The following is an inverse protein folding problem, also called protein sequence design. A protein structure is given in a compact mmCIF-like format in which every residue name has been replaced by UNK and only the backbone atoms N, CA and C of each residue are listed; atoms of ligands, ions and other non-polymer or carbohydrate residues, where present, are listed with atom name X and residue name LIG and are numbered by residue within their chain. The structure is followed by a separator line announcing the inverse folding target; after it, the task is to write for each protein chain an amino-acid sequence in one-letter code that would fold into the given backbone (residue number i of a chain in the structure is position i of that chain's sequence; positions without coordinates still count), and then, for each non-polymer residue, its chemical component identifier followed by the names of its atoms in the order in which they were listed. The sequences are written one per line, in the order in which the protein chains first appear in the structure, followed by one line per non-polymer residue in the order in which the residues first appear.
data_IF_897952864628
#
_entry.id   IF_897952864628
#
_cell.length_a   1.000
_cell.length_b   1.000
_cell.length_c   1.000
_cell.angle_alpha   90.00
_cell.angle_beta   90.00
_cell.angle_gamma   90.00
#
_symmetry.space_group_name_H-M   'P 1'
#
loop_
_entity.id
_entity.type
_entity.pdbx_description
1 polymer ?
#
# COMPACT_ATOMS: atom_id res chain seq x y z
N UNK A 1 6.69 16.77 6.13
CA UNK A 1 8.11 16.97 4.64
C UNK A 1 9.14 17.39 4.87
N UNK A 2 10.27 16.91 4.90
CA UNK A 2 11.38 17.82 4.63
C UNK A 2 11.52 18.55 3.58
N UNK A 3 12.02 19.46 4.02
CA UNK A 3 11.93 20.53 2.69
C UNK A 3 12.78 20.28 1.44
N UNK A 4 14.23 19.38 2.27
CA UNK A 4 14.98 19.07 1.11
C UNK A 4 14.81 18.18 0.59
N UNK A 5 14.40 16.84 0.95
CA UNK A 5 13.66 16.25 0.55
C UNK A 5 13.13 16.01 -0.98
N UNK A 6 12.15 17.34 -0.07
CA UNK A 6 10.82 17.26 -1.87
C UNK A 6 11.76 18.22 -2.67
N UNK A 7 12.47 19.10 -2.38
CA UNK A 7 13.66 19.72 -3.29
C UNK A 7 14.07 18.63 -4.60
N UNK A 8 14.91 17.66 -3.93
CA UNK A 8 15.53 16.54 -4.57
C UNK A 8 14.62 16.07 -5.25
N UNK A 9 13.49 15.71 -5.16
CA UNK A 9 12.53 15.05 -5.93
C UNK A 9 11.58 15.43 -7.18
N UNK A 10 11.62 16.59 -6.68
CA UNK A 10 11.13 17.79 -7.64
C UNK A 10 12.49 17.72 -9.01
N UNK A 11 13.68 17.88 -8.27
CA UNK A 11 14.71 18.03 -9.43
C UNK A 11 14.91 16.77 -10.41
N UNK A 12 14.39 15.77 -9.99
CA UNK A 12 14.61 14.23 -10.33
C UNK A 12 12.97 14.43 -11.43
N UNK A 13 11.72 14.47 -10.91
CA UNK A 13 10.49 14.50 -11.83
C UNK A 13 11.23 15.71 -13.06
N UNK A 14 11.19 16.80 -12.71
CA UNK A 14 11.36 17.65 -13.67
C UNK A 14 12.27 16.97 -14.61
N UNK A 15 13.78 16.57 -14.66
CA UNK A 15 14.83 15.78 -15.48
C UNK A 15 13.82 15.02 -15.89
N UNK A 16 13.46 13.87 -15.50
CA UNK A 16 12.47 12.74 -16.50
C UNK A 16 11.10 13.28 -17.45
N UNK A 17 10.29 14.33 -16.77
CA UNK A 17 9.55 14.72 -17.57
C UNK A 17 8.46 13.38 -17.25
N UNK A 18 6.90 14.19 -17.53
CA UNK A 18 5.73 13.49 -17.01
C UNK A 18 5.47 12.21 -17.68
N UNK A 19 5.70 11.65 -18.91
CA UNK A 19 5.34 10.60 -19.15
C UNK A 19 6.34 9.53 -18.71
N UNK A 20 7.54 9.67 -19.10
CA UNK A 20 8.77 8.98 -18.23
C UNK A 20 8.21 8.56 -16.72
N UNK A 21 7.68 9.30 -15.95
CA UNK A 21 7.33 9.22 -14.63
C UNK A 21 6.02 8.69 -14.56
N UNK A 22 5.47 8.14 -15.57
CA UNK A 22 4.70 7.87 -15.37
C UNK A 22 4.32 6.42 -15.63
N UNK A 23 5.60 5.94 -16.53
CA UNK A 23 6.25 4.97 -16.96
C UNK A 23 7.00 4.11 -15.65
N UNK A 24 7.55 5.69 -14.78
CA UNK A 24 8.67 4.65 -13.64
C UNK A 24 7.18 4.78 -12.49
N UNK A 25 6.37 5.39 -12.34
CA UNK A 25 5.05 4.75 -11.57
C UNK A 25 4.17 3.26 -11.72
N UNK A 26 4.84 3.15 -13.23
CA UNK A 26 4.44 1.50 -13.32
C UNK A 26 5.03 0.62 -13.28
N UNK A 27 6.24 0.43 -13.16
CA UNK A 27 7.47 0.08 -13.02
C UNK A 27 7.91 -0.30 -11.15
N UNK A 28 7.57 0.78 -11.01
CA UNK A 28 8.18 0.65 -9.09
C UNK A 28 6.72 -0.21 -8.54
N UNK A 29 5.29 0.18 -9.44
CA UNK A 29 4.25 -0.58 -8.75
C UNK A 29 4.30 -1.90 -8.66
N UNK A 30 4.85 -2.10 -9.88
CA UNK A 30 4.42 -3.50 -10.25
C UNK A 30 5.70 -5.06 -9.45
N UNK A 31 6.97 -3.92 -9.28
CA UNK A 31 8.13 -4.54 -8.09
C UNK A 31 7.68 -4.62 -7.09
N UNK A 32 7.20 -3.54 -6.28
CA UNK A 32 6.44 -3.88 -4.90
C UNK A 32 5.01 -4.47 -5.23
N UNK A 33 4.48 -5.50 -6.33
CA UNK A 33 3.57 -5.61 -6.27
C UNK A 33 4.27 -7.74 -5.93
N UNK A 34 5.52 -7.82 -6.53
CA UNK A 34 6.18 -8.94 -6.55
C UNK A 34 6.89 -9.22 -5.57
N UNK A 35 7.17 -8.00 -4.61
CA UNK A 35 7.83 -8.11 -3.48
C UNK A 35 7.17 -8.71 -2.45
N UNK A 36 4.92 -7.98 -2.78
CA UNK A 36 4.68 -8.21 -1.71
C UNK A 36 3.75 -9.49 -1.94
N UNK A 37 4.18 -10.02 -3.40
CA UNK A 37 3.52 -11.59 -3.47
C UNK A 37 4.77 -12.74 -2.63
N UNK A 38 5.76 -12.12 -2.76
CA UNK A 38 6.46 -12.97 -2.05
C UNK A 38 6.50 -13.21 -0.34
N UNK A 39 6.45 -12.00 0.46
CA UNK A 39 5.99 -12.47 1.46
C UNK A 39 4.57 -13.06 1.54
N UNK A 40 3.67 -12.63 0.72
CA UNK A 40 2.41 -13.49 1.00
C UNK A 40 2.61 -14.69 1.01
N UNK A 41 3.45 -15.34 -0.38
CA UNK A 41 3.90 -16.81 -0.10
C UNK A 41 4.61 -17.50 0.90
N UNK A 42 5.13 -16.72 2.05
CA UNK A 42 5.77 -16.85 2.92
C UNK A 42 4.57 -17.04 3.94
N UNK A 43 3.52 -16.43 4.04
CA UNK A 43 2.77 -16.16 5.14
C UNK A 43 1.96 -17.13 4.66
N UNK A 44 1.17 -17.37 3.66
CA UNK A 44 0.56 -18.51 3.13
C UNK A 44 0.73 -20.15 3.34
N UNK A 45 1.83 -20.22 2.90
CA UNK A 45 3.12 -21.75 2.93
C UNK A 45 3.19 -21.53 4.68
N UNK A 46 2.73 -22.33 5.27
CA UNK A 46 3.62 -22.41 6.90
C UNK A 46 4.71 -23.29 6.00
N UNK A 47 5.61 -22.82 5.87
CA UNK A 47 6.99 -23.28 5.27
C UNK A 47 7.90 -23.80 7.10
N UNK A 48 7.36 -25.02 7.32
CA UNK A 48 7.92 -25.22 9.06
C UNK A 48 9.50 -25.38 8.45
N UNK A 49 10.09 -25.10 7.65
CA UNK A 49 12.02 -25.56 7.40
C UNK A 49 12.28 -23.73 7.37
N UNK A 50 12.52 -23.02 7.56
CA UNK A 50 13.43 -21.69 6.79
C UNK A 50 13.80 -20.48 7.76
N UNK A 51 13.94 -20.84 8.38
CA UNK A 51 14.50 -19.36 9.59
C UNK A 51 14.18 -17.96 9.36
N UNK A 52 13.63 -17.59 10.16
CA UNK A 52 12.96 -15.60 11.07
C UNK A 52 13.95 -15.17 9.92
N UNK A 53 15.09 -15.02 9.25
CA UNK A 53 16.18 -14.13 8.70
C UNK A 53 15.65 -14.43 7.00
N UNK A 54 14.58 -15.53 6.63
CA UNK A 54 14.11 -15.16 5.05
C UNK A 54 12.86 -14.15 5.00
N UNK A 55 12.64 -14.14 6.24
CA UNK A 55 10.81 -13.32 6.53
C UNK A 55 11.56 -11.86 6.58
N UNK A 56 12.86 -11.36 7.43
CA UNK A 56 13.46 -10.29 7.58
C UNK A 56 13.99 -10.05 6.06
N UNK A 57 14.59 -10.39 5.07
CA UNK A 57 15.07 -10.03 3.76
C UNK A 57 13.61 -9.59 3.22
N UNK A 58 12.76 -10.41 2.81
CA UNK A 58 11.69 -10.23 1.81
C UNK A 58 11.22 -9.17 2.34
N UNK A 59 10.75 -8.62 3.82
CA UNK A 59 10.45 -7.49 4.34
C UNK A 59 11.46 -6.53 4.30
N UNK A 60 12.60 -6.73 4.31
CA UNK A 60 13.16 -5.54 3.93
C UNK A 60 13.44 -5.58 2.60
N UNK A 61 13.42 -6.17 1.49
CA UNK A 61 13.68 -6.01 -0.23
C UNK A 61 11.20 -5.40 -0.30
N UNK A 62 10.61 -5.80 0.49
CA UNK A 62 9.32 -5.00 0.33
C UNK A 62 9.29 -3.18 0.52
N UNK A 63 9.84 -2.79 2.22
CA UNK A 63 10.00 -1.91 2.41
C UNK A 63 11.22 -0.96 1.57
N UNK A 64 12.29 -1.42 0.29
CA UNK A 64 12.85 -1.12 -0.55
C UNK A 64 11.27 -0.18 -1.41
N UNK A 65 11.06 -1.44 -2.50
CA UNK A 65 9.86 -1.32 -3.14
C UNK A 65 9.57 -0.40 -2.80
N UNK A 66 8.53 -0.50 -1.81
CA UNK A 66 7.44 0.81 -1.29
C UNK A 66 7.68 2.11 -1.00
N UNK A 67 9.45 2.33 -0.74
CA UNK A 67 9.67 3.12 -0.34
C UNK A 67 10.05 4.21 -1.72
N UNK A 68 10.47 3.43 -2.94
CA UNK A 68 10.73 3.75 -4.27
C UNK A 68 9.45 4.00 -5.57
N UNK A 69 8.25 3.11 -4.94
CA UNK A 69 6.87 3.68 -5.17
C UNK A 69 6.01 5.13 -4.93
N UNK A 70 6.57 4.86 -2.50
CA UNK A 70 6.00 6.36 -2.90
C UNK A 70 7.31 7.75 -3.13
N UNK A 71 8.50 7.36 -3.40
CA UNK A 71 9.28 8.64 -4.36
C UNK A 71 8.69 9.23 -5.36
N UNK A 72 8.24 7.92 -6.46
CA UNK A 72 7.97 8.42 -7.73
C UNK A 72 6.17 8.61 -7.42
N UNK A 73 5.30 8.58 -6.66
CA UNK A 73 3.83 8.98 -6.35
C UNK A 73 4.00 10.50 -5.66
N UNK A 74 5.46 10.85 -5.08
CA UNK A 74 5.51 12.32 -4.56
C UNK A 74 5.87 12.86 -6.12
N UNK A 75 6.48 12.65 -6.77
CA UNK A 75 7.06 13.00 -8.19
C UNK A 75 6.37 13.56 -8.95
N UNK A 76 5.27 12.35 -9.11
CA UNK A 76 3.64 12.03 -9.85
C UNK A 76 2.59 13.44 -9.48
N UNK A 77 2.53 13.06 -8.23
CA UNK A 77 1.66 14.59 -7.46
C UNK A 77 2.25 16.09 -7.58
N UNK A 78 3.49 16.19 -7.46
CA UNK A 78 4.05 17.24 -7.78
C UNK A 78 4.10 17.67 -9.21
N UNK A 79 4.50 16.45 -10.33
CA UNK A 79 4.19 17.50 -11.51
C UNK A 79 2.97 17.36 -11.80
N UNK A 80 1.88 16.81 -11.38
CA UNK A 80 0.36 17.20 -12.62
C UNK A 80 -0.17 17.85 -11.27
N UNK A 81 0.61 18.89 -10.42
CA UNK A 81 -0.25 19.62 -9.31
C UNK A 81 -1.42 19.00 -8.64
N UNK A 82 -1.92 17.61 -8.05
CA UNK A 82 -2.22 17.02 -7.38
C UNK A 82 -2.70 16.84 -5.68
N UNK A 83 -1.69 18.19 -5.37
CA UNK A 83 -1.82 18.22 -3.89
C UNK A 83 -2.68 17.90 -2.98
N UNK A 84 -3.55 18.79 -3.45
CA UNK A 84 -5.19 18.85 -2.95
C UNK A 84 -5.78 17.81 -2.55
N UNK A 85 -6.07 17.27 -4.39
CA UNK A 85 -7.16 16.02 -4.11
C UNK A 85 -6.43 15.15 -3.51
N UNK A 86 -5.35 14.69 -4.11
CA UNK A 86 -4.75 13.33 -3.47
C UNK A 86 -5.19 13.50 -1.62
N UNK A 87 -4.70 14.76 -1.44
CA UNK A 87 -4.74 14.82 0.21
C UNK A 87 -6.45 13.99 0.69
N UNK A 88 -7.16 14.84 -0.11
CA UNK A 88 -8.82 14.84 -0.08
C UNK A 88 -9.19 13.40 -0.17
N UNK A 89 -8.41 12.87 -1.24
CA UNK A 89 -9.05 11.27 -1.19
C UNK A 89 -7.84 9.92 -0.67
N UNK A 90 -7.10 10.47 -0.37
CA UNK A 90 -6.34 9.37 0.96
C UNK A 90 -7.31 9.87 1.95
N UNK A 91 -7.75 10.87 2.39
CA UNK A 91 -8.56 10.88 4.09
C UNK A 91 -9.58 10.10 3.81
N UNK A 92 -10.54 10.26 2.49
CA UNK A 92 -11.71 10.23 2.14
C UNK A 92 -11.38 7.86 2.15
N UNK A 93 -10.66 7.80 1.81
CA UNK A 93 -10.06 6.00 1.66
C UNK A 93 -9.96 5.40 2.80
N UNK A 94 -9.28 6.15 3.80
CA UNK A 94 -9.28 6.14 5.06
C UNK A 94 -10.55 5.87 5.72
N UNK A 95 -11.44 6.60 5.81
CA UNK A 95 -12.49 6.65 6.05
C UNK A 95 -13.47 5.71 5.52
N UNK A 96 -13.75 5.31 4.42
CA UNK A 96 -14.51 4.23 3.34
C UNK A 96 -14.02 2.94 4.20
N UNK A 97 -12.67 2.40 4.24
CA UNK A 97 -11.84 1.17 4.63
C UNK A 97 -12.53 0.94 6.26
N UNK A 98 -12.52 1.80 6.91
CA UNK A 98 -12.56 2.00 8.60
C UNK A 98 -14.34 1.57 8.47
N UNK A 99 -15.10 2.08 8.11
CA UNK A 99 -16.86 2.02 7.91
C UNK A 99 -17.03 0.57 7.11
N UNK A 100 -16.22 -0.09 6.14
CA UNK A 100 -15.93 -1.65 5.58
C UNK A 100 -15.74 -2.19 7.02
N UNK A 101 -14.91 -2.17 7.36
CA UNK A 101 -14.29 -3.01 9.05
C UNK A 101 -15.67 -3.13 9.69
N UNK A 102 -16.15 -2.10 10.45
CA UNK A 102 -17.26 -1.99 11.24
C UNK A 102 -18.19 -2.78 10.49
N UNK A 103 -18.69 -3.09 9.54
CA UNK A 103 -19.86 -3.32 8.57
C UNK A 103 -19.42 -4.97 9.17
N UNK A 104 -17.90 -5.05 8.38
CA UNK A 104 -17.92 -6.89 8.89
C UNK A 104 -18.05 -7.11 9.90
N UNK A 105 -17.42 -6.31 10.97
CA UNK A 105 -17.54 -6.76 12.50
C UNK A 105 -19.15 -6.56 12.96
N UNK A 106 -20.07 -6.19 12.71
CA UNK A 106 -21.56 -6.26 12.92
C UNK A 106 -22.36 -7.54 11.96
N UNK A 107 -21.95 -7.48 10.46
CA UNK A 107 -22.77 -8.84 9.84
C UNK A 107 -21.71 -10.14 10.47
N UNK A 108 -20.68 -10.57 10.92
CA UNK A 108 -20.14 -11.72 11.71
C UNK A 108 -20.46 -11.93 13.14
N UNK A 109 -21.32 -10.72 14.00
CA UNK A 109 -21.99 -10.31 15.14
C UNK A 109 -23.34 -10.85 15.13
N UNK A 110 -23.97 -10.15 13.87
CA UNK A 110 -25.33 -10.71 13.89
C UNK A 110 -25.67 -12.57 13.34
N UNK A 111 -24.28 -12.45 12.55
CA UNK A 111 -23.79 -14.12 11.92
C UNK A 111 -23.52 -15.28 12.99
N UNK A 112 -23.50 -14.86 13.94
CA UNK A 112 -23.29 -15.49 15.24
C UNK A 112 -24.39 -14.89 16.51
N UNK A 113 -25.64 -14.66 16.45
CA UNK A 113 -26.24 -14.31 17.09
C UNK A 113 -27.54 -15.53 16.56
N UNK A 114 -27.51 -16.70 18.15
CA UNK A 114 -27.35 -17.79 17.46
C UNK A 114 -29.09 -18.37 17.10
N UNK A 115 -28.81 -19.12 16.70
CA UNK A 115 -30.15 -20.49 16.04
C UNK A 115 -31.30 -20.71 16.98
N UNK A 116 -31.24 -20.27 18.25
CA UNK A 116 -31.41 -20.51 19.17
C UNK A 116 -33.25 -20.06 19.28
N UNK A 117 -33.77 -19.07 19.00
CA UNK A 117 -34.69 -18.59 18.54
C UNK A 117 -35.75 -19.41 17.50
N UNK A 118 -35.53 -20.65 17.45
CA UNK A 118 -36.20 -21.49 16.67
C UNK A 118 -37.16 -22.92 17.61
N UNK A 119 -36.40 -23.07 19.08
CA UNK A 119 -36.77 -24.14 19.85
C UNK A 119 -37.77 -23.04 20.83
N UNK A 120 -38.41 -23.09 20.89
CA UNK A 120 -39.79 -22.38 21.85
C UNK A 120 -41.37 -23.00 21.45
#
# INVERSE_FOLDING_TARGET
MNAKRAAKLMQIAHYYGEEKQVCKLMEELGEATSAASEVLMLLSYHEQGGKKRDLTARLEHLAGELADVVNVTEQIIQLFGLETDFKVARHAGIQKTLKRIREEEQANETRDEPAWRNFQ
#
